data_IF_453165728252
#
_entry.id   IF_453165728252
#
_cell.length_a   1.000
_cell.length_b   1.000
_cell.length_c   1.000
_cell.angle_alpha   90.00
_cell.angle_beta   90.00
_cell.angle_gamma   90.00
#
_symmetry.space_group_name_H-M   'P 1'
#
loop_
_entity.id
_entity.type
_entity.pdbx_description
1 polymer ?
#
# COMPACT_ATOMS: atom_id res chain seq x y z
N UNK A 1 32.16 14.53 2.20
CA UNK A 1 31.53 13.47 1.05
C UNK A 1 31.74 12.20 1.88
N UNK A 2 31.06 11.69 2.89
CA UNK A 2 31.01 10.19 3.50
C UNK A 2 29.95 9.19 2.48
N UNK A 3 30.86 8.73 1.52
CA UNK A 3 30.29 7.37 0.72
C UNK A 3 30.17 6.27 1.83
N UNK A 4 29.21 6.42 2.46
CA UNK A 4 28.90 5.02 3.09
C UNK A 4 28.79 3.90 1.98
N UNK A 5 29.19 2.78 2.52
CA UNK A 5 28.82 1.39 1.63
C UNK A 5 27.66 1.78 1.59
N UNK A 6 26.82 1.40 0.53
CA UNK A 6 25.47 0.56 0.29
C UNK A 6 25.22 -0.37 0.94
N UNK A 7 24.64 -1.08 1.59
CA UNK A 7 24.87 -2.42 2.39
C UNK A 7 23.88 -3.93 1.49
N UNK A 8 25.15 -3.88 0.39
CA UNK A 8 24.94 -4.89 -0.84
C UNK A 8 23.66 -6.28 -0.58
N UNK A 9 24.14 -6.60 0.88
CA UNK A 9 22.85 -7.33 0.99
C UNK A 9 21.77 -7.53 1.07
N UNK A 10 21.05 -6.00 1.63
CA UNK A 10 19.77 -5.69 1.76
C UNK A 10 19.05 -5.63 0.62
N UNK A 11 20.03 -4.75 -0.44
CA UNK A 11 19.43 -4.97 -1.76
C UNK A 11 19.23 -5.86 -2.61
N UNK A 12 20.25 -7.07 -2.41
CA UNK A 12 19.82 -8.27 -3.41
C UNK A 12 19.09 -8.97 -2.50
N UNK A 13 18.51 -8.68 -0.94
CA UNK A 13 17.07 -9.31 -0.56
C UNK A 13 16.02 -9.10 -0.63
N UNK A 14 15.90 -7.11 -1.43
CA UNK A 14 15.30 -6.51 -1.53
C UNK A 14 14.76 -7.11 -3.24
N UNK A 15 15.64 -7.50 -3.98
CA UNK A 15 15.22 -8.22 -5.25
C UNK A 15 14.77 -9.66 -4.98
N UNK A 16 15.24 -10.31 -4.10
CA UNK A 16 14.82 -12.12 -4.06
C UNK A 16 13.29 -11.78 -3.82
N UNK A 17 12.68 -10.55 -2.84
CA UNK A 17 11.41 -10.90 -2.34
C UNK A 17 10.32 -10.45 -3.06
N UNK A 18 11.30 -9.05 -4.50
CA UNK A 18 10.50 -8.65 -5.36
C UNK A 18 10.25 -9.04 -6.56
N UNK A 19 11.26 -10.73 -6.64
CA UNK A 19 10.72 -11.24 -7.88
C UNK A 19 9.99 -12.42 -7.53
N UNK A 20 8.83 -12.22 -6.21
CA UNK A 20 8.24 -13.60 -5.58
C UNK A 20 6.59 -13.04 -5.89
N UNK A 21 5.84 -13.61 -6.96
CA UNK A 21 4.97 -13.68 -7.48
C UNK A 21 3.49 -14.46 -6.43
N UNK A 22 2.59 -13.90 -5.86
CA UNK A 22 2.01 -14.64 -5.00
C UNK A 22 0.77 -15.19 -6.10
N UNK A 23 0.01 -16.23 -5.71
CA UNK A 23 -1.18 -16.83 -6.35
C UNK A 23 -1.89 -16.21 -5.23
N UNK A 24 -3.15 -15.55 -5.99
CA UNK A 24 -4.26 -15.21 -5.17
C UNK A 24 -5.56 -15.98 -5.29
N UNK A 25 -6.03 -16.24 -4.14
CA UNK A 25 -7.26 -17.18 -4.34
C UNK A 25 -8.41 -16.41 -4.36
N UNK A 26 -9.09 -16.78 -5.63
CA UNK A 26 -10.00 -15.77 -6.43
C UNK A 26 -11.77 -16.39 -5.83
N UNK A 27 -11.87 -17.41 -5.10
CA UNK A 27 -13.02 -18.06 -4.92
C UNK A 27 -13.25 -17.04 -3.69
N UNK A 28 -12.26 -16.86 -2.91
CA UNK A 28 -12.34 -15.67 -1.37
C UNK A 28 -12.16 -14.49 -1.41
N UNK A 29 -11.48 -14.04 -2.41
CA UNK A 29 -11.08 -13.06 -2.54
C UNK A 29 -12.34 -11.73 -2.57
N UNK A 30 -13.25 -11.79 -3.10
CA UNK A 30 -14.77 -10.96 -2.91
C UNK A 30 -14.99 -11.02 -1.74
N UNK A 31 -14.86 -12.02 -1.00
CA UNK A 31 -15.59 -11.95 0.15
C UNK A 31 -15.11 -11.62 1.14
N UNK A 32 -13.68 -11.84 0.95
CA UNK A 32 -12.30 -11.15 1.51
C UNK A 32 -12.19 -9.69 1.90
N UNK A 33 -12.40 -8.92 0.62
CA UNK A 33 -12.42 -7.87 0.39
C UNK A 33 -13.84 -7.21 1.52
N UNK A 34 -14.97 -7.47 0.96
CA UNK A 34 -15.71 -7.35 1.81
C UNK A 34 -15.59 -7.47 3.54
N UNK A 35 -15.28 -8.29 3.97
CA UNK A 35 -15.15 -8.20 4.94
C UNK A 35 -13.82 -7.35 6.14
N UNK A 36 -12.51 -7.01 5.29
CA UNK A 36 -11.91 -5.53 5.14
C UNK A 36 -12.51 -4.52 5.21
N UNK A 37 -13.51 -4.28 4.34
CA UNK A 37 -14.21 -2.88 4.03
C UNK A 37 -15.46 -2.66 5.74
N UNK A 38 -15.75 -3.99 5.93
CA UNK A 38 -17.09 -4.23 6.66
C UNK A 38 -16.07 -4.14 8.19
N UNK A 39 -15.00 -4.51 8.08
CA UNK A 39 -13.78 -4.28 9.55
C UNK A 39 -13.80 -2.40 9.32
N UNK A 40 -13.36 -1.81 8.32
CA UNK A 40 -12.79 -0.73 8.35
C UNK A 40 -13.95 0.03 8.67
N UNK A 41 -15.27 -0.03 8.29
CA UNK A 41 -16.40 0.81 8.19
C UNK A 41 -17.16 0.28 9.68
N UNK A 42 -16.78 -0.67 10.27
CA UNK A 42 -16.93 -0.46 11.67
C UNK A 42 -16.29 -0.13 12.58
N UNK A 43 -14.27 0.01 12.66
CA UNK A 43 -14.23 0.75 13.26
C UNK A 43 -13.87 1.95 13.00
N UNK A 44 -14.26 2.99 11.71
CA UNK A 44 -14.52 3.90 12.14
C UNK A 44 -15.81 4.74 12.78
N UNK A 45 -17.08 3.53 12.50
CA UNK A 45 -18.02 4.27 13.69
C UNK A 45 -17.65 3.88 15.10
N UNK A 46 -16.69 2.68 15.61
CA UNK A 46 -16.54 2.49 16.89
C UNK A 46 -15.48 3.67 17.23
N UNK A 47 -15.06 4.02 16.43
CA UNK A 47 -13.73 5.52 16.83
C UNK A 47 -14.61 7.10 16.58
N UNK A 48 -15.58 6.99 15.74
CA UNK A 48 -16.72 8.28 15.12
C UNK A 48 -16.32 9.77 16.35
N UNK A 49 -16.38 9.21 17.62
CA UNK A 49 -15.80 10.44 18.58
C UNK A 49 -14.57 10.45 19.09
N UNK A 50 -13.65 9.75 18.26
CA UNK A 50 -12.18 10.07 18.50
C UNK A 50 -11.34 10.77 17.18
N UNK A 51 -10.62 11.80 17.34
CA UNK A 51 -9.90 12.55 15.99
C UNK A 51 -9.27 11.21 15.86
N UNK A 52 -9.34 10.88 14.94
CA UNK A 52 -8.64 9.62 13.77
C UNK A 52 -8.22 10.46 12.11
N UNK A 53 -7.29 9.99 11.07
CA UNK A 53 -6.94 10.41 10.47
C UNK A 53 -6.49 8.74 9.27
N UNK A 54 -7.21 9.03 8.20
CA UNK A 54 -7.04 7.67 7.24
C UNK A 54 -5.89 8.34 6.36
N UNK A 55 -4.90 7.12 6.25
CA UNK A 55 -3.75 7.33 5.41
C UNK A 55 -3.80 6.22 4.42
N UNK A 56 -3.49 6.82 3.17
CA UNK A 56 -2.83 5.51 2.05
C UNK A 56 -1.30 6.15 1.99
N UNK A 57 -0.74 4.47 1.60
CA UNK A 57 1.30 4.75 1.37
C UNK A 57 1.15 5.90 0.07
N UNK A 58 0.28 5.45 -0.94
CA UNK A 58 0.00 5.97 -2.49
C UNK A 58 0.38 7.24 -2.30
N UNK A 59 -0.61 8.07 -1.52
CA UNK A 59 -0.64 9.12 -1.23
C UNK A 59 0.11 9.86 -0.66
N UNK A 60 1.24 9.39 0.56
CA UNK A 60 2.40 10.12 1.66
C UNK A 60 3.25 10.20 -0.21
N UNK A 61 3.04 8.81 -0.88
CA UNK A 61 4.54 8.80 -2.18
C UNK A 61 4.08 9.97 -2.74
N UNK A 62 2.67 9.72 -3.60
CA UNK A 62 2.73 11.08 -4.78
C UNK A 62 2.74 12.63 -4.04
N UNK A 63 1.90 12.98 -2.82
CA UNK A 63 2.70 14.23 -1.95
C UNK A 63 3.00 14.17 -0.89
N UNK A 64 4.49 14.46 -0.38
CA UNK A 64 4.91 14.54 0.71
C UNK A 64 4.77 15.74 1.63
N UNK A 65 3.73 16.45 1.23
CA UNK A 65 3.33 16.80 2.29
C UNK A 65 2.25 16.61 3.10
N UNK A 66 1.89 15.50 2.71
CA UNK A 66 0.47 15.03 3.79
C UNK A 66 1.36 14.53 5.04
N UNK A 67 2.97 14.31 5.07
CA UNK A 67 3.64 14.05 6.08
C UNK A 67 3.24 15.23 7.60
N UNK A 68 3.39 16.45 6.50
CA UNK A 68 3.50 17.50 7.23
C UNK A 68 2.04 17.58 8.45
N UNK A 69 0.93 17.49 7.29
CA UNK A 69 -0.62 17.23 8.04
C UNK A 69 -0.77 16.44 8.72
N UNK A 70 0.05 14.95 8.76
CA UNK A 70 0.11 13.77 9.61
C UNK A 70 0.87 14.59 11.37
N UNK A 71 2.07 15.24 11.00
CA UNK A 71 2.84 15.42 12.21
C UNK A 71 1.81 16.87 12.96
N UNK A 72 1.03 17.41 12.32
CA UNK A 72 0.65 18.49 12.78
C UNK A 72 -0.81 17.78 13.32
N UNK A 73 -1.30 16.88 13.18
CA UNK A 73 -2.33 15.96 13.51
C UNK A 73 -1.90 15.45 14.46
N UNK A 74 -0.52 15.06 14.74
CA UNK A 74 0.13 14.02 15.81
C UNK A 74 0.67 15.33 17.05
N UNK A 75 0.41 16.44 16.61
CA UNK A 75 1.20 17.59 17.61
C UNK A 75 2.31 17.73 17.86
N UNK A 76 3.29 17.24 16.72
CA UNK A 76 4.61 17.25 16.79
C UNK A 76 5.22 18.02 16.13
N UNK A 77 6.47 18.39 16.69
CA UNK A 77 7.41 19.73 15.44
C UNK A 77 7.52 18.46 13.73
N UNK A 78 7.32 19.58 13.59
CA UNK A 78 7.36 19.42 11.62
C UNK A 78 9.28 18.71 11.79
N UNK A 79 9.75 17.49 11.60
CA UNK A 79 10.56 17.35 11.24
C UNK A 79 10.92 16.35 9.62
N UNK A 80 12.08 16.43 8.91
CA UNK A 80 11.65 15.60 7.79
C UNK A 80 12.29 13.86 7.81
N UNK A 81 11.04 13.50 7.78
CA UNK A 81 10.86 11.93 8.12
C UNK A 81 11.78 10.94 6.89
N UNK A 82 12.70 10.28 7.33
CA UNK A 82 13.62 9.40 6.16
C UNK A 82 13.05 7.33 6.58
N UNK A 83 12.60 6.73 5.94
CA UNK A 83 12.35 5.41 5.77
C UNK A 83 13.56 4.79 5.39
N UNK A 84 13.88 4.05 6.26
CA UNK A 84 15.59 3.16 6.01
C UNK A 84 14.31 1.98 4.96
N UNK A 85 13.00 1.89 5.00
CA UNK A 85 12.37 0.78 4.22
C UNK A 85 12.80 0.91 2.38
N UNK A 86 12.95 -0.33 1.88
CA UNK A 86 12.80 -0.14 0.32
C UNK A 86 11.74 -0.86 0.33
N UNK A 87 11.41 0.32 -0.94
CA UNK A 87 10.25 -0.48 -1.96
C UNK A 87 10.68 -1.45 -2.57
N UNK A 88 10.37 -2.78 -2.76
CA UNK A 88 10.52 -3.49 -3.59
C UNK A 88 9.43 -4.16 -5.04
N UNK A 89 8.24 -3.90 -4.50
CA UNK A 89 7.19 -4.21 -5.91
C UNK A 89 7.01 -2.30 -6.40
N UNK A 90 7.17 -2.60 -7.32
CA UNK A 90 7.48 -1.78 -8.51
C UNK A 90 6.62 -2.19 -9.59
N UNK A 91 6.31 -1.27 -10.75
CA UNK A 91 5.31 -1.21 -11.58
C UNK A 91 4.10 -1.72 -11.16
N UNK A 92 3.27 -1.75 -12.35
CA UNK A 92 1.59 -2.25 -11.73
C UNK A 92 1.22 -3.64 -11.23
N UNK A 93 0.40 -4.10 -10.50
CA UNK A 93 0.17 -4.78 -9.90
C UNK A 93 -0.30 -5.97 -10.29
N UNK A 94 -0.33 -5.73 -11.71
CA UNK A 94 -0.64 -7.24 -12.65
C UNK A 94 0.77 -7.50 -13.52
N UNK A 95 1.64 -7.41 -13.02
CA UNK A 95 3.04 -7.69 -12.90
C UNK A 95 3.48 -8.47 -11.80
N UNK A 96 2.30 -8.19 -10.95
CA UNK A 96 3.12 -8.89 -9.41
C UNK A 96 2.73 -9.80 -9.03
N UNK A 97 1.27 -9.63 -9.93
CA UNK A 97 0.49 -11.34 -9.00
C UNK A 97 0.34 -12.12 -10.25
N UNK A 98 0.72 -13.89 -9.92
CA UNK A 98 0.66 -14.58 -11.12
C UNK A 98 -0.36 -14.79 -11.60
N UNK A 99 -1.46 -15.16 -11.34
CA UNK A 99 -3.13 -15.51 -11.74
C UNK A 99 -3.33 -14.18 -12.00
N UNK A 100 -3.37 -13.17 -12.30
CA UNK A 100 -3.66 -11.56 -12.23
C UNK A 100 -4.65 -11.72 -13.45
N UNK A 101 -4.74 -12.62 -13.73
CA UNK A 101 -5.73 -12.70 -15.35
C UNK A 101 -7.23 -13.32 -14.72
N UNK A 102 -7.19 -14.25 -14.03
CA UNK A 102 -8.24 -14.26 -12.75
C UNK A 102 -8.70 -13.74 -12.02
N UNK A 103 -7.82 -12.79 -11.17
CA UNK A 103 -8.13 -11.92 -10.52
C UNK A 103 -9.01 -10.66 -10.97
N UNK A 104 -8.73 -10.51 -12.22
CA UNK A 104 -9.23 -9.04 -13.01
C UNK A 104 -10.38 -9.91 -13.48
N UNK A 105 -10.43 -10.93 -14.15
CA UNK A 105 -11.85 -11.58 -14.28
C UNK A 105 -13.10 -11.47 -12.97
N UNK A 106 -12.29 -11.42 -11.99
CA UNK A 106 -13.07 -12.43 -10.29
C UNK A 106 -13.67 -10.34 -10.04
N UNK A 107 -12.80 -9.79 -10.27
CA UNK A 107 -13.11 -8.12 -9.86
C UNK A 107 -13.79 -7.19 -10.46
N UNK A 108 -13.20 -7.50 -11.72
CA UNK A 108 -14.58 -6.91 -12.91
C UNK A 108 -16.39 -7.40 -12.83
N UNK A 109 -16.83 -6.15 -12.54
CA UNK A 109 -18.68 -5.68 -12.36
C UNK A 109 -18.85 -6.10 -10.92
N UNK A 110 -17.23 -5.96 -9.83
CA UNK A 110 -17.74 -6.23 -9.00
C UNK A 110 -17.54 -4.57 -7.99
N UNK A 111 -18.12 -4.11 -7.13
CA UNK A 111 -17.50 -2.89 -6.47
C UNK A 111 -16.32 -2.57 -6.13
N UNK A 112 -15.25 -3.56 -6.16
CA UNK A 112 -13.93 -4.09 -6.14
C UNK A 112 -13.04 -3.54 -7.58
N UNK A 113 -13.91 -3.31 -8.75
CA UNK A 113 -13.35 -3.07 -10.33
C UNK A 113 -12.30 -1.92 -9.91
N UNK A 114 -12.43 -0.99 -9.02
CA UNK A 114 -11.62 0.40 -9.20
C UNK A 114 -9.80 -0.25 -8.43
N UNK A 115 -9.74 -1.46 -8.03
CA UNK A 115 -8.29 -1.71 -7.80
C UNK A 115 -7.75 -2.55 -8.50
N UNK A 116 -8.05 -2.57 -10.17
CA UNK A 116 -7.54 -2.87 -11.01
C UNK A 116 -7.02 -1.81 -11.70
N UNK A 117 -7.40 -0.71 -11.33
CA UNK A 117 -6.54 0.56 -12.22
C UNK A 117 -5.39 0.70 -11.16
N UNK A 118 -4.29 1.46 -12.13
CA UNK A 118 -3.27 1.76 -11.39
C UNK A 118 -3.37 2.83 -10.46
N UNK A 119 -2.65 2.30 -9.27
CA UNK A 119 -2.75 3.67 -8.24
C UNK A 119 -2.62 4.79 -8.29
N UNK A 120 -1.47 5.01 -9.30
CA UNK A 120 -0.29 6.18 -9.66
C UNK A 120 0.09 6.08 -10.91
N UNK A 121 -0.03 6.64 -11.76
CA UNK A 121 1.04 6.89 -12.67
C UNK A 121 2.52 7.46 -12.18
N UNK A 122 3.50 6.47 -12.54
CA UNK A 122 5.13 6.85 -12.36
C UNK A 122 5.46 7.93 -13.24
#
# INVERSE_FOLDING_TARGET
MCNKPRNTRIFLQAEILASYKPTVDTQSLVPNLKQVDDMVTKALEYFKSTRHVILYYEDIIKNKTKLMDVQDFLRVPHQELRSRQVKIHKGALSSQVENWGEVEKTLKGTPYEAFLQPDYEV
#
